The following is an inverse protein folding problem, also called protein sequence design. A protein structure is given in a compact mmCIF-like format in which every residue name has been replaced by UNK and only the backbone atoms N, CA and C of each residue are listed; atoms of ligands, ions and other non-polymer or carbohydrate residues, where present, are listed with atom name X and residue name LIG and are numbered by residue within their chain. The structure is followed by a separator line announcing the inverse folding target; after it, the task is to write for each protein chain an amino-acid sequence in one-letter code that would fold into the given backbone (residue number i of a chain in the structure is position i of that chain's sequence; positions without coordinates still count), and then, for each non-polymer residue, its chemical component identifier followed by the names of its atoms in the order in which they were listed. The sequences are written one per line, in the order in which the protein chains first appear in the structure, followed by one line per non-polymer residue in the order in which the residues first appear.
data_IF_242865112448
#
_entry.id   IF_242865112448
#
_cell.length_a   1.000
_cell.length_b   1.000
_cell.length_c   1.000
_cell.angle_alpha   90.00
_cell.angle_beta   90.00
_cell.angle_gamma   90.00
#
_symmetry.space_group_name_H-M   'P 1'
#
loop_
_entity.id
_entity.type
_entity.pdbx_description
1 polymer ?
#
# COMPACT_ATOMS: atom_id res chain seq x y z
N UNK A 1 -21.55 -1.28 -15.99
CA UNK A 1 -21.14 -0.32 -14.75
C UNK A 1 -20.24 0.04 -15.99
N UNK A 2 -19.94 1.78 -16.23
CA UNK A 2 -18.79 2.53 -16.58
C UNK A 2 -17.45 1.97 -16.08
N UNK A 3 -16.47 1.20 -17.21
CA UNK A 3 -15.39 0.89 -16.82
C UNK A 3 -14.58 1.44 -16.33
N UNK A 4 -14.34 2.87 -16.74
CA UNK A 4 -13.75 4.16 -16.20
C UNK A 4 -14.48 4.42 -14.73
N UNK A 5 -15.79 4.21 -14.36
CA UNK A 5 -15.85 4.34 -13.06
C UNK A 5 -15.05 3.54 -12.08
N UNK A 6 -15.01 2.01 -12.79
CA UNK A 6 -14.12 0.99 -11.75
C UNK A 6 -13.15 1.63 -11.44
N UNK A 7 -12.04 1.77 -12.76
CA UNK A 7 -10.75 2.07 -12.95
C UNK A 7 -10.29 3.44 -11.61
N UNK A 8 -11.03 4.37 -11.66
CA UNK A 8 -11.25 5.32 -10.77
C UNK A 8 -11.28 5.05 -9.52
N UNK A 9 -12.13 4.14 -9.30
CA UNK A 9 -12.21 3.37 -7.63
C UNK A 9 -11.10 2.85 -7.39
N UNK A 10 -10.76 1.74 -7.73
CA UNK A 10 -9.07 1.33 -7.80
C UNK A 10 -8.21 2.06 -7.69
N UNK A 11 -7.83 3.08 -8.55
CA UNK A 11 -6.92 4.09 -8.30
C UNK A 11 -7.15 4.75 -6.94
N UNK A 12 -8.19 4.85 -6.59
CA UNK A 12 -8.14 5.63 -5.01
C UNK A 12 -7.91 4.61 -4.14
N UNK A 13 -7.98 3.98 -4.63
CA UNK A 13 -7.91 2.56 -3.15
C UNK A 13 -6.22 2.74 -3.53
N UNK A 14 -5.60 2.27 -3.99
CA UNK A 14 -4.68 2.45 -4.41
C UNK A 14 -3.89 3.77 -3.87
N UNK A 15 -3.67 4.46 -3.96
CA UNK A 15 -3.50 6.08 -3.17
C UNK A 15 -3.73 5.71 -2.03
N UNK A 16 -4.94 5.35 -1.15
CA UNK A 16 -5.11 5.13 0.11
C UNK A 16 -4.08 4.14 0.74
N UNK A 17 -3.47 3.21 -0.12
CA UNK A 17 -2.96 2.00 0.46
C UNK A 17 -1.43 2.41 0.36
N UNK A 18 -1.03 3.11 -0.45
CA UNK A 18 0.51 3.70 -0.61
C UNK A 18 0.07 5.14 0.68
N UNK A 19 -0.43 5.95 0.89
CA UNK A 19 -0.55 6.92 1.87
C UNK A 19 -0.67 5.65 3.24
N UNK A 20 -0.89 4.71 3.49
CA UNK A 20 -1.33 3.99 4.94
C UNK A 20 -0.06 3.33 5.18
N UNK A 21 0.92 2.84 3.88
CA UNK A 21 2.04 2.30 4.15
C UNK A 21 3.27 3.87 4.14
N UNK A 22 3.00 4.94 3.52
CA UNK A 22 4.00 5.86 4.00
C UNK A 22 3.44 5.92 5.29
N UNK A 23 2.62 6.64 6.02
CA UNK A 23 2.35 6.70 6.99
C UNK A 23 3.11 5.80 8.10
N UNK A 24 2.98 4.48 7.52
CA UNK A 24 3.43 3.12 8.82
C UNK A 24 4.96 3.64 9.02
N UNK A 25 5.40 3.50 7.67
CA UNK A 25 6.46 3.47 7.50
C UNK A 25 7.66 4.77 8.18
N UNK A 26 6.70 6.28 7.44
CA UNK A 26 7.18 7.53 8.49
C UNK A 26 7.29 7.22 9.82
N UNK A 27 6.30 7.05 10.74
CA UNK A 27 5.69 6.61 11.95
C UNK A 27 7.03 5.62 12.57
N UNK A 28 7.18 4.45 12.34
CA UNK A 28 8.61 4.07 12.56
C UNK A 28 10.03 4.29 12.42
N UNK A 29 9.93 5.15 11.51
CA UNK A 29 11.58 5.68 11.00
C UNK A 29 11.90 6.69 11.74
N UNK A 30 10.79 7.75 12.40
CA UNK A 30 11.11 8.88 13.11
C UNK A 30 10.69 8.88 14.54
N UNK A 31 9.42 8.30 14.58
CA UNK A 31 8.57 8.35 16.12
C UNK A 31 8.93 7.01 16.92
N UNK A 32 9.73 6.06 16.63
CA UNK A 32 9.72 4.80 16.74
C UNK A 32 11.53 5.03 17.06
N UNK A 33 12.05 5.29 16.34
CA UNK A 33 13.40 5.63 16.94
C UNK A 33 14.43 6.71 18.37
N UNK A 34 14.61 5.94 18.73
CA UNK A 34 15.16 6.58 20.09
C UNK A 34 16.65 7.39 19.87
N UNK A 35 16.55 8.73 20.56
CA UNK A 35 17.26 9.58 20.33
C UNK A 35 19.15 9.41 20.40
N UNK A 36 19.42 8.08 21.47
CA UNK A 36 20.25 7.80 21.38
C UNK A 36 20.42 6.69 21.17
N UNK A 37 21.33 6.65 20.35
CA UNK A 37 21.72 5.39 19.59
C UNK A 37 22.23 4.11 20.62
N UNK A 38 23.12 4.38 21.57
CA UNK A 38 22.99 3.03 23.03
C UNK A 38 21.99 2.67 23.09
N UNK A 39 21.04 3.22 23.63
CA UNK A 39 19.67 2.29 23.66
C UNK A 39 19.03 1.73 22.73
N UNK A 40 19.30 2.27 21.58
CA UNK A 40 18.91 1.20 20.37
C UNK A 40 18.75 -0.87 21.12
N UNK A 41 17.12 -0.94 20.55
CA UNK A 41 16.82 -2.38 21.05
C UNK A 41 17.24 -3.07 19.43
N UNK A 42 18.29 -4.07 19.34
CA UNK A 42 18.67 -5.07 18.15
C UNK A 42 17.59 -6.06 18.23
N UNK A 43 17.09 -6.24 16.91
CA UNK A 43 16.41 -7.41 16.67
C UNK A 43 17.24 -7.57 15.25
N UNK A 44 17.70 -9.29 15.58
CA UNK A 44 18.17 -9.86 14.68
C UNK A 44 19.72 -9.05 13.93
N UNK A 45 20.20 -8.23 14.87
CA UNK A 45 21.77 -7.68 14.50
C UNK A 45 20.81 -5.65 14.20
N UNK A 46 19.49 -5.81 13.68
CA UNK A 46 19.47 -4.38 13.08
C UNK A 46 18.71 -3.55 14.35
N UNK A 47 18.46 -2.37 14.39
CA UNK A 47 17.75 -1.47 15.13
C UNK A 47 16.29 -2.16 14.72
N UNK A 48 15.95 -1.68 16.10
CA UNK A 48 14.13 -2.07 16.01
C UNK A 48 13.73 -1.45 15.16
N UNK A 49 13.86 0.33 15.11
CA UNK A 49 12.92 1.09 14.22
C UNK A 49 13.35 0.48 12.51
N UNK A 50 14.34 0.06 12.39
CA UNK A 50 14.51 -0.30 11.22
C UNK A 50 14.09 -1.59 10.61
N UNK A 51 13.43 -2.30 11.87
CA UNK A 51 13.10 -3.78 12.00
C UNK A 51 11.71 -4.24 11.31
N UNK A 52 10.96 -3.01 11.88
CA UNK A 52 10.05 -2.60 11.97
C UNK A 52 9.18 -1.77 10.97
N UNK A 53 10.21 -0.79 10.48
CA UNK A 53 9.61 -0.42 9.13
C UNK A 53 10.01 -1.42 8.06
N UNK A 54 10.90 -2.04 7.22
CA UNK A 54 11.41 -2.85 6.69
C UNK A 54 10.76 -4.19 6.75
N UNK A 55 10.88 -4.63 7.71
CA UNK A 55 10.59 -6.08 7.75
C UNK A 55 9.14 -6.35 8.24
N UNK A 56 9.23 -6.11 8.92
CA UNK A 56 7.52 -5.67 9.79
C UNK A 56 6.48 -5.08 8.94
N UNK A 57 6.45 -3.96 8.39
CA UNK A 57 6.43 -2.96 7.27
C UNK A 57 5.98 -4.06 5.85
N UNK A 58 7.01 -4.40 5.59
CA UNK A 58 6.97 -5.12 4.12
C UNK A 58 5.91 -6.33 4.05
N UNK A 59 6.08 -7.05 5.52
CA UNK A 59 4.35 -7.99 5.30
C UNK A 59 3.57 -7.56 5.39
N UNK A 60 3.53 -6.44 6.42
CA UNK A 60 2.03 -5.72 6.90
C UNK A 60 1.46 -5.53 5.67
N UNK A 61 2.51 -4.35 4.64
CA UNK A 61 1.94 -3.81 3.09
C UNK A 61 1.55 -5.22 2.39
N UNK A 62 2.05 -6.06 1.96
CA UNK A 62 1.86 -7.38 1.27
C UNK A 62 0.28 -7.81 1.51
N UNK A 63 0.36 -8.51 3.01
CA UNK A 63 -1.13 -8.52 3.06
C UNK A 63 -2.29 -7.96 3.11
N UNK A 64 -2.23 -6.48 3.33
CA UNK A 64 -2.73 -5.43 3.29
C UNK A 64 -3.49 -5.00 1.34
N UNK A 65 -2.53 -5.68 0.63
CA UNK A 65 -2.50 -4.83 -0.84
C UNK A 65 -3.30 -6.33 -0.74
N UNK A 66 -2.80 -7.66 -0.39
CA UNK A 66 -3.55 -9.21 -0.68
C UNK A 66 -5.43 -8.82 -0.47
N UNK A 67 -5.68 -8.36 0.39
CA UNK A 67 -6.54 -8.41 1.01
C UNK A 67 -7.68 -7.50 0.38
N UNK A 68 -6.75 -6.34 0.10
CA UNK A 68 -7.53 -5.43 -1.21
C UNK A 68 -7.58 -5.73 -2.79
N UNK A 69 -6.83 -6.38 -3.01
CA UNK A 69 -6.91 -6.92 -4.26
C UNK A 69 -8.62 -8.07 -4.27
N UNK A 70 -8.52 -9.10 -3.49
CA UNK A 70 -9.66 -9.71 -3.29
C UNK A 70 -10.67 -9.67 -2.84
N UNK A 71 -11.48 -8.17 -1.95
CA UNK A 71 -12.26 -7.46 -1.65
C UNK A 71 -12.42 -6.00 -2.78
N UNK A 72 -11.57 -5.55 -3.30
CA UNK A 72 -12.18 -4.31 -4.08
C UNK A 72 -11.69 -4.22 -5.53
N UNK A 73 -10.95 -5.37 -6.31
CA UNK A 73 -10.90 -5.58 -7.39
C UNK A 73 -10.75 -6.13 -8.17
N UNK A 74 -11.69 -5.60 -9.11
CA UNK A 74 -12.21 -6.71 -10.22
C UNK A 74 -12.12 -7.01 -11.58
N UNK A 75 -12.16 -7.88 -11.94
CA UNK A 75 -11.30 -8.39 -13.38
C UNK A 75 -12.03 -7.29 -14.42
N UNK A 76 -10.90 -6.38 -15.26
CA UNK A 76 -11.33 -5.69 -16.55
C UNK A 76 -11.35 -6.11 -17.58
N UNK A 77 -12.56 -6.36 -18.32
CA UNK A 77 -12.56 -6.69 -19.39
C UNK A 77 -12.04 -5.47 -20.69
N UNK A 78 -10.95 -5.42 -21.28
CA UNK A 78 -10.27 -4.74 -22.12
C UNK A 78 -11.05 -4.58 -23.31
N UNK A 79 -12.43 -5.71 -24.10
CA UNK A 79 -13.34 -5.40 -25.06
C UNK A 79 -14.15 -4.20 -24.84
N UNK A 80 -14.82 -4.53 -23.66
CA UNK A 80 -15.69 -3.84 -22.61
C UNK A 80 -15.21 -2.45 -22.69
N UNK A 81 -14.07 -2.08 -22.20
CA UNK A 81 -13.45 -0.62 -22.23
C UNK A 81 -12.77 -0.15 -23.11
N UNK A 82 -12.67 -0.82 -24.61
CA UNK A 82 -12.98 -0.54 -26.32
C UNK A 82 -13.78 0.25 -26.53
N UNK A 83 -15.13 -0.40 -26.11
CA UNK A 83 -16.13 -0.08 -27.05
C UNK A 83 -16.42 0.75 -26.12
N UNK A 84 -16.81 1.15 -24.39
CA UNK A 84 -17.18 2.22 -23.77
C UNK A 84 -15.71 3.81 -24.31
N UNK A 85 -15.04 3.32 -24.62
CA UNK A 85 -14.05 4.49 -25.00
C UNK A 85 -13.99 5.28 -26.24
N UNK A 86 -15.39 4.11 -27.23
CA UNK A 86 -15.31 4.90 -28.76
C UNK A 86 -16.90 5.39 -28.46
N UNK A 87 -17.32 5.19 -27.20
CA UNK A 87 -18.75 5.63 -27.84
C UNK A 87 -18.92 7.07 -26.83
N UNK A 88 -18.12 7.32 -25.98
CA UNK A 88 -17.85 8.42 -25.79
C UNK A 88 -16.80 9.65 -26.68
N UNK A 89 -16.43 9.21 -28.03
CA UNK A 89 -15.96 9.90 -28.61
C UNK A 89 -17.14 10.67 -29.83
#
# INVERSE_FOLDING_TARGET
MKISKQINKEVLITIALYLIYFVWWYYFAYEYGSDNVEEYKYILGLPEWFFYSCVVGLVFINVLVYICIKLFFKDVDFEEYNKDKKLDK
#
